data_IF_279613982164
#
_entry.id   IF_279613982164
#
_cell.length_a   1.000
_cell.length_b   1.000
_cell.length_c   1.000
_cell.angle_alpha   90.00
_cell.angle_beta   90.00
_cell.angle_gamma   90.00
#
_symmetry.space_group_name_H-M   'P 1'
#
loop_
_entity.id
_entity.type
_entity.pdbx_description
1 polymer ?
#
# COMPACT_ATOMS: atom_id res chain seq x y z
N UNK A 1 -32.30 -45.57 -42.32
CA UNK A 1 -31.42 -45.96 -41.26
C UNK A 1 -30.96 -47.41 -41.28
N UNK A 2 -30.39 -47.86 -41.13
CA UNK A 2 -30.04 -49.32 -41.12
C UNK A 2 -30.31 -49.28 -39.65
N UNK A 3 -31.02 -50.69 -39.27
CA UNK A 3 -31.99 -50.81 -37.71
C UNK A 3 -30.74 -51.65 -36.84
N UNK A 4 -29.74 -50.98 -36.17
CA UNK A 4 -28.27 -52.05 -35.82
C UNK A 4 -29.35 -52.29 -34.21
N UNK A 5 -29.22 -53.17 -34.01
CA UNK A 5 -29.62 -53.72 -32.52
C UNK A 5 -29.14 -54.10 -31.66
N UNK A 6 -27.79 -54.25 -31.73
CA UNK A 6 -26.78 -55.08 -30.47
C UNK A 6 -26.03 -53.26 -30.11
N UNK A 7 -26.38 -52.00 -30.63
CA UNK A 7 -25.78 -51.20 -30.33
C UNK A 7 -26.47 -49.78 -30.94
N UNK A 8 -26.94 -49.25 -29.79
CA UNK A 8 -27.82 -47.99 -30.07
C UNK A 8 -26.60 -46.45 -29.94
N UNK A 9 -26.27 -46.18 -31.54
CA UNK A 9 -25.43 -44.78 -31.75
C UNK A 9 -26.62 -43.78 -31.25
N UNK A 10 -27.48 -43.85 -31.50
CA UNK A 10 -28.29 -42.33 -30.93
C UNK A 10 -27.73 -42.82 -29.06
N UNK A 11 -28.52 -43.61 -28.65
CA UNK A 11 -27.88 -42.87 -27.39
C UNK A 11 -26.50 -42.67 -26.92
N UNK A 12 -25.57 -43.35 -27.51
CA UNK A 12 -24.12 -43.04 -27.31
C UNK A 12 -23.64 -41.54 -27.92
N UNK A 13 -24.70 -41.37 -28.78
CA UNK A 13 -24.76 -39.78 -29.19
C UNK A 13 -25.29 -39.06 -28.03
N UNK A 14 -26.28 -39.33 -27.49
CA UNK A 14 -26.74 -38.28 -26.47
C UNK A 14 -26.25 -38.41 -24.94
N UNK A 15 -25.67 -39.81 -24.75
CA UNK A 15 -24.77 -39.93 -23.48
C UNK A 15 -23.43 -38.97 -23.92
N UNK A 16 -22.66 -38.70 -24.78
CA UNK A 16 -21.55 -38.25 -25.37
C UNK A 16 -21.62 -36.60 -25.08
N UNK A 17 -23.23 -35.88 -25.70
CA UNK A 17 -23.63 -34.87 -25.57
C UNK A 17 -24.26 -33.71 -24.15
N UNK A 18 -24.55 -35.00 -23.58
CA UNK A 18 -25.03 -34.81 -22.17
C UNK A 18 -24.27 -34.78 -21.13
N UNK A 19 -22.86 -35.17 -21.29
CA UNK A 19 -21.72 -35.32 -20.19
C UNK A 19 -21.03 -34.45 -20.71
N UNK A 20 -21.01 -33.84 -21.92
CA UNK A 20 -20.64 -32.03 -22.18
C UNK A 20 -21.41 -31.74 -21.89
N UNK A 21 -22.89 -31.36 -21.64
CA UNK A 21 -23.37 -30.47 -21.29
C UNK A 21 -23.61 -30.16 -19.80
N UNK A 22 -23.23 -31.25 -19.16
CA UNK A 22 -23.77 -31.34 -17.80
C UNK A 22 -21.99 -30.53 -17.05
N UNK A 23 -20.54 -31.28 -17.53
CA UNK A 23 -19.47 -30.49 -17.79
C UNK A 23 -19.83 -28.65 -17.82
N UNK A 24 -20.18 -28.40 -18.86
CA UNK A 24 -20.51 -26.96 -19.07
C UNK A 24 -21.08 -26.09 -17.89
N UNK A 25 -22.36 -26.86 -17.49
CA UNK A 25 -23.26 -26.39 -16.25
C UNK A 25 -22.12 -26.30 -15.34
N UNK A 26 -21.54 -27.46 -14.28
CA UNK A 26 -20.92 -27.58 -13.35
C UNK A 26 -19.94 -26.12 -13.53
N UNK A 27 -19.64 -25.73 -14.83
CA UNK A 27 -18.56 -24.86 -14.65
C UNK A 27 -19.37 -23.64 -14.24
N UNK A 28 -20.02 -23.18 -15.18
CA UNK A 28 -20.85 -21.92 -14.77
C UNK A 28 -21.42 -21.96 -13.56
N UNK A 29 -21.69 -23.03 -12.71
CA UNK A 29 -21.91 -23.23 -11.32
C UNK A 29 -21.19 -22.67 -10.67
N UNK A 30 -19.52 -23.33 -10.85
CA UNK A 30 -18.36 -22.81 -10.12
C UNK A 30 -17.86 -20.99 -10.75
N UNK A 31 -18.03 -21.13 -11.58
CA UNK A 31 -18.35 -19.53 -11.93
C UNK A 31 -19.55 -18.20 -11.44
N UNK A 32 -20.31 -18.86 -11.55
CA UNK A 32 -21.57 -17.80 -10.47
C UNK A 32 -21.45 -17.86 -9.31
N UNK A 33 -20.78 -19.15 -8.47
CA UNK A 33 -20.43 -19.62 -6.76
C UNK A 33 -18.91 -18.50 -6.35
N UNK A 34 -18.88 -18.55 -7.50
CA UNK A 34 -17.13 -17.71 -7.39
C UNK A 34 -17.14 -16.29 -7.28
N UNK A 35 -18.07 -15.99 -8.61
CA UNK A 35 -18.05 -14.62 -9.15
C UNK A 35 -16.59 -14.28 -10.04
N UNK A 36 -15.56 -15.88 -10.11
CA UNK A 36 -14.00 -15.62 -11.30
C UNK A 36 -14.65 -16.42 -12.49
N UNK A 37 -14.03 -15.98 -13.30
CA UNK A 37 -14.01 -16.50 -14.64
C UNK A 37 -12.90 -17.64 -14.37
N UNK A 38 -11.94 -17.65 -13.98
CA UNK A 38 -10.46 -18.05 -14.04
C UNK A 38 -10.29 -18.62 -12.38
N UNK A 39 -11.01 -20.12 -11.66
CA UNK A 39 -10.77 -20.56 -10.58
C UNK A 39 -9.76 -21.02 -10.31
N UNK A 40 -9.12 -22.22 -11.15
CA UNK A 40 -8.02 -23.24 -11.45
C UNK A 40 -6.93 -22.35 -12.79
N UNK A 41 -5.84 -23.28 -12.29
CA UNK A 41 -4.81 -23.67 -13.73
C UNK A 41 -5.40 -23.91 -14.86
N UNK A 42 -6.38 -24.83 -14.36
CA UNK A 42 -6.80 -25.93 -15.36
C UNK A 42 -7.88 -24.61 -16.65
N UNK A 43 -8.14 -23.84 -15.71
CA UNK A 43 -9.62 -22.60 -16.82
C UNK A 43 -8.18 -22.04 -17.55
N UNK A 44 -7.22 -21.38 -17.33
CA UNK A 44 -6.34 -20.60 -17.36
C UNK A 44 -5.27 -20.04 -17.43
N UNK A 45 -4.04 -21.68 -16.92
CA UNK A 45 -3.03 -21.33 -16.26
C UNK A 45 -2.37 -19.87 -16.87
N UNK A 46 -2.22 -19.20 -17.71
CA UNK A 46 -1.75 -18.15 -18.10
C UNK A 46 -2.55 -16.68 -17.66
N UNK A 47 -3.46 -16.61 -17.74
CA UNK A 47 -4.62 -15.63 -17.11
C UNK A 47 -4.44 -15.65 -15.43
N UNK A 48 -4.41 -16.86 -14.84
CA UNK A 48 -4.16 -16.85 -13.97
C UNK A 48 -3.06 -16.44 -12.90
N UNK A 49 -1.63 -16.97 -13.66
CA UNK A 49 0.15 -16.31 -13.57
C UNK A 49 -0.13 -14.86 -13.61
N UNK A 50 -0.87 -14.24 -14.38
CA UNK A 50 -0.71 -12.68 -14.71
C UNK A 50 -1.50 -12.17 -13.74
N UNK A 51 -2.59 -12.71 -13.18
CA UNK A 51 -3.15 -12.61 -12.16
C UNK A 51 -2.79 -12.19 -10.97
N UNK A 52 -1.83 -13.43 -10.59
CA UNK A 52 -1.25 -13.21 -9.24
C UNK A 52 -0.59 -12.67 -9.04
N UNK A 53 0.66 -12.09 -10.12
CA UNK A 53 1.37 -11.16 -10.28
C UNK A 53 0.95 -9.75 -10.20
N UNK A 54 -0.43 -9.76 -10.56
CA UNK A 54 -1.20 -7.94 -10.27
C UNK A 54 -1.46 -8.39 -8.73
N UNK A 55 -1.88 -9.18 -8.50
CA UNK A 55 -2.09 -9.39 -7.01
C UNK A 55 -0.87 -8.81 -5.97
N UNK A 56 -0.26 -9.65 -6.34
CA UNK A 56 1.59 -9.09 -5.72
C UNK A 56 1.90 -8.08 -5.52
N UNK A 57 1.41 -7.35 -6.46
CA UNK A 57 2.29 -5.80 -7.08
C UNK A 57 1.18 -4.93 -6.14
N UNK A 58 -0.46 -5.20 -6.40
CA UNK A 58 -1.04 -4.71 -5.87
C UNK A 58 -0.93 -4.52 -4.09
N UNK A 59 -0.95 -5.64 -3.61
CA UNK A 59 -0.25 -6.08 -1.62
C UNK A 59 0.96 -5.35 -1.80
N UNK A 60 1.75 -5.21 -2.40
CA UNK A 60 2.92 -4.39 -2.62
C UNK A 60 2.90 -3.00 -2.29
N UNK A 61 2.03 -2.52 -3.46
CA UNK A 61 1.83 -1.02 -3.26
C UNK A 61 1.01 -0.39 -2.20
N UNK A 62 -0.33 -1.63 -1.75
CA UNK A 62 -0.76 -1.01 -0.53
C UNK A 62 0.16 -1.35 0.81
N UNK A 63 0.88 -2.35 0.96
CA UNK A 63 2.20 -2.19 1.84
C UNK A 63 2.73 -0.66 2.00
N UNK A 64 3.60 -0.60 0.76
CA UNK A 64 4.12 1.10 0.89
C UNK A 64 3.37 2.37 0.43
N UNK A 65 1.78 2.35 0.38
CA UNK A 65 1.23 3.41 0.75
C UNK A 65 1.17 3.97 2.53
N UNK A 66 1.30 2.41 2.94
CA UNK A 66 1.09 2.46 4.55
C UNK A 66 3.02 3.04 5.03
N UNK A 67 3.80 2.59 4.46
CA UNK A 67 5.31 3.03 4.75
C UNK A 67 5.51 4.45 4.25
N UNK A 68 4.73 5.02 3.13
CA UNK A 68 4.76 6.32 2.80
C UNK A 68 3.91 7.28 3.92
N UNK A 69 3.07 6.46 4.84
CA UNK A 69 2.16 7.45 5.62
C UNK A 69 3.05 7.78 7.09
N UNK A 70 3.57 6.29 7.30
CA UNK A 70 4.69 6.16 8.11
C UNK A 70 5.72 7.25 8.02
N UNK A 71 6.03 7.14 6.71
CA UNK A 71 6.68 8.69 6.65
C UNK A 71 6.71 9.80 6.95
N UNK A 72 5.79 10.23 6.62
CA UNK A 72 5.06 11.35 6.74
C UNK A 72 4.88 11.64 8.38
N UNK A 73 4.02 10.69 8.88
CA UNK A 73 4.54 10.82 10.34
C UNK A 73 5.77 11.20 11.19
N UNK A 74 6.74 10.26 10.59
CA UNK A 74 7.91 10.54 11.25
C UNK A 74 8.20 12.01 10.88
N UNK A 75 8.39 12.53 9.51
CA UNK A 75 8.48 13.85 9.68
C UNK A 75 7.95 14.91 9.99
N UNK A 76 6.41 14.64 10.48
CA UNK A 76 5.63 15.60 11.45
C UNK A 76 6.11 15.48 12.42
N UNK A 77 6.67 14.43 13.23
CA UNK A 77 7.42 14.23 14.15
C UNK A 77 8.84 14.98 14.44
N UNK A 78 9.32 14.99 13.24
CA UNK A 78 10.50 15.66 13.27
C UNK A 78 10.59 17.28 13.08
N UNK A 79 9.58 17.45 12.57
CA UNK A 79 9.11 18.87 12.57
C UNK A 79 8.84 19.39 14.19
N UNK A 80 7.75 18.69 14.48
CA UNK A 80 7.47 19.39 15.63
C UNK A 80 8.62 19.03 17.16
N UNK A 81 9.54 18.37 16.64
CA UNK A 81 10.77 18.48 17.73
C UNK A 81 11.73 19.42 17.21
N UNK A 82 11.61 20.07 16.10
CA UNK A 82 12.45 21.19 15.44
C UNK A 82 11.49 22.24 16.01
N UNK A 83 10.29 22.24 15.84
CA UNK A 83 9.54 23.53 16.71
C UNK A 83 9.75 24.06 18.00
N UNK A 84 10.22 22.85 18.63
CA UNK A 84 10.33 23.35 20.08
C UNK A 84 11.97 23.81 20.43
N UNK A 85 12.69 23.11 19.41
CA UNK A 85 13.93 23.44 19.08
C UNK A 85 14.19 25.09 18.95
N UNK A 86 13.34 25.04 18.02
CA UNK A 86 13.51 26.45 17.67
C UNK A 86 13.13 27.87 18.62
N UNK A 87 12.09 27.25 19.43
CA UNK A 87 11.43 27.82 20.80
C UNK A 87 12.47 28.42 21.36
N UNK A 88 13.24 27.19 21.80
CA UNK A 88 14.37 27.80 23.07
C UNK A 88 15.75 27.93 22.10
N UNK A 89 15.73 27.83 21.19
CA UNK A 89 16.76 29.06 20.48
C UNK A 89 16.77 30.39 20.02
N UNK A 90 15.36 30.62 20.39
CA UNK A 90 15.07 31.92 20.43
C UNK A 90 14.98 32.57 21.34
N UNK A 91 14.61 31.75 22.69
CA UNK A 91 15.02 31.88 24.09
C UNK A 91 15.96 32.47 24.07
N UNK A 92 17.14 31.67 23.69
CA UNK A 92 18.37 31.62 24.21
C UNK A 92 18.91 33.04 23.37
N UNK A 93 18.88 33.30 22.16
CA UNK A 93 18.90 34.53 22.01
C UNK A 93 18.48 35.74 22.32
N UNK A 94 17.80 35.64 22.81
CA UNK A 94 16.84 37.12 23.63
C UNK A 94 17.69 37.47 24.60
N UNK A 95 18.73 36.12 25.19
CA UNK A 95 19.46 36.02 26.42
C UNK A 95 20.33 36.75 26.38
N UNK A 96 20.80 36.05 24.93
CA UNK A 96 21.97 36.57 24.66
C UNK A 96 22.08 38.08 24.31
N UNK A 97 21.39 38.80 23.82
CA UNK A 97 21.10 39.82 23.31
C UNK A 97 21.28 40.60 24.70
N UNK A 98 20.43 40.56 25.46
CA UNK A 98 20.20 40.97 26.67
C UNK A 98 21.28 40.73 28.05
N UNK A 99 22.06 39.81 27.24
CA UNK A 99 23.23 39.68 28.12
C UNK A 99 24.79 40.78 27.58
N UNK A 100 24.21 41.49 26.43
CA UNK A 100 25.28 42.46 25.99
C UNK A 100 25.49 43.59 26.70
N UNK A 101 23.83 44.19 26.93
CA UNK A 101 23.59 45.60 27.52
C UNK A 101 24.70 45.73 29.17
N UNK A 102 25.41 47.04 28.24
CA UNK A 102 26.49 47.30 29.32
C UNK A 102 26.18 47.91 30.59
N UNK A 103 24.66 47.92 31.06
CA UNK A 103 24.20 48.63 31.92
C UNK A 103 24.17 47.19 33.32
N UNK A 104 24.44 45.74 32.81
CA UNK A 104 24.11 44.59 33.19
C UNK A 104 25.53 44.26 34.43
N UNK A 105 24.84 43.89 35.46
CA UNK A 105 26.45 43.90 36.18
C UNK A 105 26.87 42.37 36.06
N UNK A 106 27.86 41.58 36.41
CA UNK A 106 28.26 40.55 36.89
C UNK A 106 27.23 39.58 37.22
N UNK A 107 26.82 39.98 38.00
CA UNK A 107 25.56 38.80 38.78
C UNK A 107 24.74 38.61 37.87
N UNK A 108 23.85 39.82 37.20
CA UNK A 108 22.80 39.83 36.03
C UNK A 108 23.39 39.03 34.75
N UNK A 109 24.33 38.87 34.45
CA UNK A 109 24.80 38.22 33.64
C UNK A 109 25.29 36.34 34.36
N UNK A 110 25.68 36.23 35.48
CA UNK A 110 25.21 35.25 35.94
C UNK A 110 23.76 34.87 36.09
N UNK A 111 23.13 35.10 35.95
CA UNK A 111 21.66 34.76 36.30
C UNK A 111 21.11 35.12 34.66
N UNK A 112 21.39 35.32 33.89
CA UNK A 112 20.83 35.25 32.43
C UNK A 112 21.91 33.64 32.41
N UNK A 113 22.90 33.48 32.54
CA UNK A 113 23.81 32.13 31.77
C UNK A 113 22.76 31.04 32.73
N UNK A 114 22.86 30.90 33.46
CA UNK A 114 21.61 29.96 34.46
C UNK A 114 20.49 29.58 33.64
N UNK A 115 19.88 30.76 33.04
CA UNK A 115 18.87 29.94 32.03
C UNK A 115 18.73 29.77 30.59
N UNK A 116 20.22 30.51 29.70
CA UNK A 116 21.00 30.08 28.90
C UNK A 116 21.19 28.11 29.32
N UNK A 117 22.06 28.54 29.82
CA UNK A 117 22.39 26.90 30.01
C UNK A 117 21.34 25.76 30.17
N UNK A 118 20.67 26.07 30.95
CA UNK A 118 19.24 25.07 30.71
C UNK A 118 18.49 24.84 29.75
N UNK A 119 18.58 26.22 29.20
CA UNK A 119 18.04 25.86 27.52
C UNK A 119 19.21 25.02 26.17
N UNK A 120 20.17 25.62 26.88
CA UNK A 120 21.40 25.03 25.79
C UNK A 120 21.35 22.83 26.04
N UNK A 121 20.71 22.83 27.46
CA UNK A 121 20.91 21.15 28.04
C UNK A 121 19.42 20.81 27.52
N UNK A 122 18.18 21.79 27.52
CA UNK A 122 17.03 21.28 26.80
C UNK A 122 17.14 21.06 25.44
N UNK A 123 17.28 22.02 24.76
CA UNK A 123 18.04 21.71 23.13
C UNK A 123 18.43 20.27 22.78
N UNK A 124 19.78 19.95 23.77
CA UNK A 124 20.90 19.01 23.53
C UNK A 124 19.41 17.71 24.21
N UNK A 125 18.78 17.63 24.94
CA UNK A 125 17.64 16.59 25.58
C UNK A 125 16.65 16.47 24.14
N UNK A 126 16.30 17.56 23.82
CA UNK A 126 15.26 17.19 22.79
C UNK A 126 15.61 16.53 21.79
N UNK A 127 17.33 16.70 21.27
CA UNK A 127 17.60 16.15 19.89
C UNK A 127 17.95 14.58 20.23
N UNK A 128 17.63 14.25 21.82
CA UNK A 128 17.88 12.87 21.59
C UNK A 128 16.68 12.37 22.13
N UNK A 129 16.11 12.87 22.50
CA UNK A 129 14.38 12.31 23.46
C UNK A 129 13.67 12.30 22.29
N UNK A 130 13.57 13.04 21.03
CA UNK A 130 12.67 12.84 19.76
C UNK A 130 12.78 11.60 19.06
N UNK A 131 11.96 10.15 19.08
CA UNK A 131 11.78 9.55 18.74
C UNK A 131 10.32 9.09 18.15
N UNK A 132 11.08 8.15 17.00
CA UNK A 132 9.66 7.50 16.11
C UNK A 132 10.12 6.24 16.08
N UNK A 133 9.14 5.71 16.59
CA UNK A 133 9.39 3.97 16.56
C UNK A 133 9.93 3.81 17.66
N UNK A 134 10.69 4.34 18.35
CA UNK A 134 11.91 3.91 19.16
C UNK A 134 13.64 4.54 18.69
N UNK A 135 13.17 4.83 17.19
CA UNK A 135 14.69 5.30 16.49
C UNK A 135 14.52 6.96 16.51
N UNK A 136 15.70 7.52 16.86
CA UNK A 136 15.88 8.79 16.63
C UNK A 136 15.53 9.40 15.27
N UNK A 137 15.50 10.90 15.71
CA UNK A 137 14.99 11.31 14.25
C UNK A 137 15.91 12.08 13.79
N UNK A 138 16.61 12.62 14.64
CA UNK A 138 17.52 13.51 14.67
C UNK A 138 18.63 12.54 14.21
N UNK A 139 19.70 13.32 12.83
CA UNK A 139 20.91 12.52 12.63
C UNK A 139 20.65 12.22 11.22
N UNK A 140 21.03 10.34 11.60
CA UNK A 140 21.05 9.52 10.22
C UNK A 140 19.73 9.74 9.88
N UNK A 141 19.63 9.69 7.89
CA UNK A 141 19.07 9.65 7.22
C UNK A 141 17.91 8.38 7.03
N UNK A 142 16.82 8.26 6.72
CA UNK A 142 15.93 6.90 7.08
C UNK A 142 15.39 7.08 6.00
N UNK A 143 15.73 5.79 4.89
CA UNK A 143 14.87 5.35 3.88
C UNK A 143 13.80 4.43 3.70
N UNK A 144 12.91 4.88 3.26
CA UNK A 144 11.55 4.23 3.04
C UNK A 144 11.13 3.49 1.73
N UNK A 145 10.42 2.05 1.53
CA UNK A 145 10.26 1.77 0.46
C UNK A 145 9.33 2.06 0.18
N UNK A 146 8.85 2.51 -0.68
CA UNK A 146 7.32 3.25 -1.59
C UNK A 146 6.82 2.24 -2.93
N UNK A 147 7.46 1.38 -3.12
CA UNK A 147 7.09 0.69 -4.55
C UNK A 147 6.76 -0.43 -4.33
N UNK A 148 6.14 -1.74 -5.48
CA UNK A 148 6.55 -2.98 -4.76
C UNK A 148 7.67 -3.63 -5.34
N UNK A 149 8.62 -3.07 -6.06
CA UNK A 149 9.51 -3.42 -6.67
C UNK A 149 11.19 -3.01 -5.63
N UNK A 150 12.21 -4.13 -5.42
CA UNK A 150 13.28 -3.67 -4.91
C UNK A 150 13.68 -2.58 -4.95
N UNK A 151 14.42 -2.09 -4.22
CA UNK A 151 14.80 -0.39 -4.99
C UNK A 151 13.67 0.44 -5.10
N UNK A 152 12.71 0.63 -4.95
CA UNK A 152 12.25 1.56 -5.09
C UNK A 152 11.48 2.79 -3.66
N UNK A 153 12.63 3.47 -3.68
CA UNK A 153 12.97 4.22 -2.01
C UNK A 153 13.09 5.46 -2.40
N UNK A 154 12.20 6.45 -0.95
CA UNK A 154 12.64 7.70 -0.82
C UNK A 154 13.49 7.92 0.66
N UNK A 155 14.77 8.34 0.35
CA UNK A 155 15.77 8.57 1.50
C UNK A 155 15.16 10.23 2.31
N UNK A 156 14.77 10.10 3.71
CA UNK A 156 14.86 11.19 4.20
C UNK A 156 16.43 12.33 4.16
N UNK A 157 16.48 13.26 4.30
CA UNK A 157 17.34 14.14 4.65
C UNK A 157 18.10 13.56 5.96
N UNK A 158 19.15 14.00 6.06
CA UNK A 158 19.63 13.86 7.58
C UNK A 158 19.26 15.35 8.06
N UNK A 159 18.80 14.89 9.52
CA UNK A 159 18.11 15.97 10.42
C UNK A 159 18.53 16.60 11.46
N UNK A 160 19.65 17.52 11.07
CA UNK A 160 20.83 18.15 11.83
C UNK A 160 20.69 18.40 13.19
N UNK A 161 21.33 17.44 14.10
CA UNK A 161 21.09 17.90 15.54
C UNK A 161 21.63 19.22 16.31
N UNK A 162 20.48 20.23 16.65
CA UNK A 162 21.24 21.48 17.10
C UNK A 162 21.95 21.30 18.52
N UNK A 163 23.30 21.90 18.51
CA UNK A 163 24.21 21.91 19.70
C UNK A 163 24.69 23.07 19.82
N UNK A 164 24.04 23.67 20.59
CA UNK A 164 25.00 25.24 20.95
C UNK A 164 25.60 25.13 21.82
N UNK A 165 26.94 25.11 21.65
CA UNK A 165 28.20 25.25 22.64
C UNK A 165 28.84 26.66 22.60
N UNK A 166 28.34 27.07 23.94
CA UNK A 166 28.58 29.21 24.29
C UNK A 166 28.36 28.71 25.41
N UNK A 167 28.88 30.45 25.95
CA UNK A 167 28.24 30.89 27.35
C UNK A 167 27.60 32.57 26.73
N UNK A 168 26.71 33.41 28.11
CA UNK A 168 26.76 34.58 27.95
C UNK A 168 27.35 35.50 28.92
N UNK A 169 28.60 34.86 29.91
CA UNK A 169 28.92 35.23 31.17
C UNK A 169 29.42 36.82 30.50
N UNK A 170 29.86 36.74 29.29
CA UNK A 170 30.56 37.92 28.85
C UNK A 170 30.02 38.76 27.37
N UNK A 171 30.71 39.95 27.36
CA UNK A 171 29.73 40.77 25.81
C UNK A 171 30.42 40.03 24.75
N UNK A 172 31.64 39.97 25.23
CA UNK A 172 32.47 38.91 24.03
C UNK A 172 32.07 37.58 23.91
N UNK A 173 31.92 36.68 24.42
CA UNK A 173 31.24 35.60 24.34
C UNK A 173 29.75 35.50 24.38
N UNK A 174 29.23 36.38 24.52
CA UNK A 174 27.42 36.22 23.98
C UNK A 174 26.98 36.85 23.03
N UNK A 175 28.10 37.75 22.04
CA UNK A 175 28.17 37.84 20.65
C UNK A 175 28.76 36.75 20.17
N UNK A 176 29.69 36.16 20.35
CA UNK A 176 29.23 35.08 19.64
C UNK A 176 28.70 33.80 19.31
N UNK A 177 27.75 33.75 21.25
CA UNK A 177 26.27 32.95 21.20
C UNK A 177 25.46 32.64 20.01
N UNK A 178 25.60 34.66 19.97
CA UNK A 178 24.05 35.09 18.62
C UNK A 178 25.08 34.38 17.66
N UNK A 179 25.65 34.46 16.81
CA UNK A 179 25.93 34.23 15.56
C UNK A 179 25.96 32.39 15.74
N UNK A 180 26.52 31.62 16.91
CA UNK A 180 26.27 30.52 16.69
C UNK A 180 24.55 29.57 16.54
N UNK A 181 24.13 30.61 17.60
CA UNK A 181 22.50 30.41 17.37
C UNK A 181 21.41 30.86 16.07
N UNK A 182 22.15 32.04 15.74
CA UNK A 182 21.35 32.36 14.00
C UNK A 182 21.85 31.25 13.24
N UNK A 183 23.49 30.85 13.17
CA UNK A 183 23.55 29.68 12.54
C UNK A 183 22.57 28.28 12.20
N UNK A 184 22.36 27.51 14.12
CA UNK A 184 21.33 27.22 14.83
C UNK A 184 19.96 26.70 14.12
N UNK A 185 19.47 28.33 14.18
CA UNK A 185 18.02 28.72 13.62
C UNK A 185 17.97 28.54 11.96
N UNK A 186 19.11 28.95 11.22
CA UNK A 186 18.66 29.00 10.00
C UNK A 186 19.14 26.85 9.17
N UNK A 187 19.69 26.44 10.21
CA UNK A 187 20.00 25.09 10.01
C UNK A 187 18.47 24.57 10.34
N UNK A 188 17.75 24.86 11.81
CA UNK A 188 16.31 24.67 11.93
C UNK A 188 15.70 24.64 10.76
N UNK A 189 15.43 25.86 10.23
CA UNK A 189 15.03 26.12 8.94
C UNK A 189 15.14 25.69 7.93
N UNK A 190 16.40 25.78 7.31
CA UNK A 190 16.13 24.54 6.53
C UNK A 190 15.90 23.08 6.29
N UNK A 191 15.75 22.36 7.67
CA UNK A 191 15.56 21.18 7.94
C UNK A 191 14.18 21.02 7.71
N UNK A 192 13.43 22.16 8.54
CA UNK A 192 12.07 21.96 8.06
C UNK A 192 11.44 22.13 6.95
N UNK A 193 12.09 23.49 6.02
CA UNK A 193 11.78 23.17 4.53
C UNK A 193 11.91 22.23 3.91
N UNK A 194 12.83 21.37 3.86
CA UNK A 194 13.40 19.67 3.59
C UNK A 194 12.49 18.92 3.71
N UNK A 195 11.72 18.77 5.26
CA UNK A 195 11.00 17.83 6.00
C UNK A 195 9.78 17.90 4.88
N UNK A 196 9.63 19.67 4.90
CA UNK A 196 8.07 19.81 4.19
C UNK A 196 7.72 19.27 2.60
N UNK A 197 8.89 19.83 1.63
CA UNK A 197 9.11 18.86 0.69
C UNK A 197 9.49 17.41 0.64
N UNK A 198 9.66 16.80 1.56
CA UNK A 198 9.68 15.22 1.88
C UNK A 198 8.25 14.89 2.12
N UNK A 199 7.22 15.80 2.80
CA UNK A 199 5.66 15.39 2.83
C UNK A 199 5.04 15.61 1.89
N UNK A 200 4.95 16.58 1.23
CA UNK A 200 4.36 16.94 -0.15
C UNK A 200 5.01 15.57 -1.02
N UNK A 201 6.31 14.99 -1.11
CA UNK A 201 6.86 13.86 -1.87
C UNK A 201 6.14 12.74 -1.49
N UNK A 202 5.56 12.41 -0.33
CA UNK A 202 5.56 11.24 0.45
C UNK A 202 3.58 11.47 -0.13
N UNK A 203 2.69 12.15 -0.14
CA UNK A 203 1.67 12.37 -0.54
C UNK A 203 1.72 12.00 -2.08
N UNK A 204 2.30 12.90 -3.06
CA UNK A 204 2.38 12.37 -4.06
C UNK A 204 2.29 11.66 -4.09
N UNK A 205 3.39 10.51 -4.13
CA UNK A 205 3.72 9.03 -3.99
C UNK A 205 2.51 7.99 -3.82
N UNK A 206 1.94 8.51 -2.50
CA UNK A 206 0.03 8.15 -2.16
C UNK A 206 -0.49 7.86 -2.86
N UNK A 207 -1.04 9.41 -3.82
CA UNK A 207 -1.84 9.19 -4.47
C UNK A 207 -1.48 8.74 -5.88
N UNK A 208 -0.45 8.48 -6.12
CA UNK A 208 0.52 8.21 -7.64
C UNK A 208 -0.02 6.55 -7.25
N UNK A 209 0.52 5.46 -6.13
CA UNK A 209 -0.15 4.33 -5.96
C UNK A 209 -1.43 3.82 -5.64
N UNK A 210 -2.29 4.91 -4.96
CA UNK A 210 -3.26 4.75 -4.95
C UNK A 210 -4.07 4.49 -6.38
N UNK A 211 -3.47 5.30 -7.67
CA UNK A 211 -3.91 5.07 -8.90
C UNK A 211 -4.03 4.05 -9.63
N UNK A 212 -2.27 3.41 -9.27
CA UNK A 212 -1.81 2.17 -9.81
C UNK A 212 -2.93 1.07 -9.00
N UNK A 213 -2.49 1.09 -7.73
CA UNK A 213 -3.44 0.05 -7.12
C UNK A 213 -5.12 -0.21 -8.06
N UNK A 214 -5.51 1.09 -8.20
CA UNK A 214 -6.88 1.14 -8.78
C UNK A 214 -6.84 0.35 -10.44
N UNK A 215 -6.17 0.57 -11.13
CA UNK A 215 -5.80 0.64 -12.20
C UNK A 215 -5.45 -0.84 -12.72
N UNK A 216 -4.29 -1.52 -11.58
CA UNK A 216 -4.40 -2.87 -11.49
C UNK A 216 -5.22 -3.98 -11.01
N UNK A 217 -6.56 -3.28 -10.26
CA UNK A 217 -7.36 -3.82 -9.86
C UNK A 217 -8.26 -4.43 -10.54
N UNK A 218 -8.55 -2.79 -11.28
CA UNK A 218 -9.40 -2.87 -12.96
C UNK A 218 -9.12 -4.02 -13.86
N UNK A 219 -7.73 -3.69 -14.08
CA UNK A 219 -6.83 -4.88 -14.95
C UNK A 219 -7.06 -6.54 -14.46
N UNK A 220 -6.80 -6.59 -13.14
CA UNK A 220 -6.83 -7.97 -12.92
C UNK A 220 -8.46 -8.45 -12.73
N UNK A 221 -9.12 -7.72 -12.36
CA UNK A 221 -11.07 -7.93 -12.67
C UNK A 221 -10.91 -8.80 -14.53
N UNK A 222 -10.71 -7.34 -15.07
CA UNK A 222 -11.12 -7.85 -16.63
C UNK A 222 -10.71 -9.24 -16.51
N UNK A 223 -9.75 -9.91 -15.95
CA UNK A 223 -8.98 -11.14 -16.48
C UNK A 223 -9.11 -12.15 -15.29
N UNK A 224 -9.75 -12.24 -14.04
CA UNK A 224 -10.58 -12.82 -13.35
C UNK A 224 -11.87 -13.32 -13.02
N UNK A 225 -12.65 -11.63 -13.10
CA UNK A 225 -14.35 -11.65 -12.94
C UNK A 225 -14.88 -12.12 -14.00
N UNK A 226 -15.55 -12.96 -13.64
CA UNK A 226 -16.85 -13.96 -14.18
C UNK A 226 -18.27 -12.32 -14.35
N UNK A 227 -18.45 -12.50 -15.68
CA UNK A 227 -19.39 -11.88 -16.21
C UNK A 227 -20.84 -12.77 -16.08
N UNK A 228 -21.66 -12.10 -15.02
CA UNK A 228 -22.87 -12.92 -14.45
C UNK A 228 -24.05 -13.29 -15.14
N UNK A 229 -24.04 -12.10 -16.60
CA UNK A 229 -25.06 -12.03 -17.32
C UNK A 229 -25.10 -13.12 -18.42
N UNK A 230 -23.73 -13.42 -18.82
CA UNK A 230 -23.18 -13.89 -19.50
C UNK A 230 -23.00 -15.53 -19.27
N UNK A 231 -23.04 -15.91 -17.51
CA UNK A 231 -22.79 -17.54 -17.27
C UNK A 231 -24.25 -17.18 -16.51
N UNK A 232 -24.84 -16.66 -16.45
CA UNK A 232 -26.66 -17.04 -16.53
C UNK A 232 -27.22 -17.35 -17.44
N UNK A 233 -26.83 -16.69 -18.83
CA UNK A 233 -27.59 -17.47 -19.72
C UNK A 233 -27.00 -18.46 -19.97
N UNK A 234 -25.70 -18.88 -20.23
CA UNK A 234 -25.10 -20.14 -20.14
C UNK A 234 -25.27 -21.69 -19.23
N UNK A 235 -25.71 -21.16 -17.94
CA UNK A 235 -26.38 -21.81 -16.90
C UNK A 235 -28.15 -22.43 -17.24
N UNK A 236 -28.81 -21.39 -17.79
CA UNK A 236 -30.19 -21.45 -18.11
C UNK A 236 -29.91 -22.62 -19.53
N UNK A 237 -28.89 -22.12 -20.35
CA UNK A 237 -28.78 -23.00 -21.34
C UNK A 237 -28.37 -24.55 -21.01
N UNK A 238 -28.03 -24.39 -20.13
CA UNK A 238 -26.93 -26.30 -19.60
C UNK A 238 -28.38 -27.13 -19.17
N UNK A 239 -29.10 -25.89 -18.03
CA UNK A 239 -29.90 -26.57 -17.57
C UNK A 239 -31.10 -27.41 -18.38
N UNK A 240 -31.80 -26.70 -19.54
CA UNK A 240 -32.60 -26.87 -20.53
C UNK A 240 -31.83 -27.97 -21.35
N UNK A 241 -30.87 -27.76 -21.91
CA UNK A 241 -29.86 -29.16 -22.32
C UNK A 241 -29.70 -30.42 -22.06
N UNK A 242 -29.67 -29.99 -20.10
CA UNK A 242 -29.79 -31.20 -19.60
C UNK A 242 -31.13 -32.13 -19.33
N UNK A 243 -31.82 -31.49 -19.44
CA UNK A 243 -33.87 -31.65 -19.25
C UNK A 243 -33.72 -32.45 -20.98
N UNK A 244 -33.53 -31.95 -21.67
CA UNK A 244 -33.85 -32.07 -22.99
C UNK A 244 -33.19 -33.58 -23.48
N UNK A 245 -31.78 -33.27 -22.92
CA UNK A 245 -30.63 -34.58 -23.55
C UNK A 245 -31.24 -35.79 -22.30
N UNK A 246 -31.89 -35.91 -20.94
CA UNK A 246 -32.52 -36.71 -20.83
C UNK A 246 -33.90 -37.37 -21.07
N UNK A 247 -35.01 -36.38 -21.89
CA UNK A 247 -35.59 -36.64 -22.21
C UNK A 247 -35.13 -37.15 -23.71
N UNK A 248 -34.54 -36.85 -24.37
CA UNK A 248 -33.95 -37.74 -25.85
C UNK A 248 -33.37 -38.91 -25.53
N UNK A 249 -32.88 -39.21 -24.17
CA UNK A 249 -31.68 -40.72 -24.01
C UNK A 249 -33.09 -41.42 -23.60
N UNK A 250 -34.17 -41.02 -22.98
CA UNK A 250 -35.36 -41.65 -22.85
C UNK A 250 -35.92 -42.08 -24.24
N UNK A 251 -35.77 -41.18 -24.65
CA UNK A 251 -36.73 -41.60 -26.26
C UNK A 251 -35.66 -42.73 -27.20
N UNK A 252 -34.52 -42.43 -26.65
CA UNK A 252 -33.85 -43.13 -27.81
C UNK A 252 -33.50 -44.58 -27.57
N UNK A 253 -33.44 -44.78 -26.00
CA UNK A 253 -33.71 -45.95 -25.13
C UNK A 253 -34.70 -46.82 -25.53
N UNK A 254 -36.07 -46.23 -25.90
CA UNK A 254 -37.33 -46.85 -26.64
C UNK A 254 -37.14 -47.39 -27.75
N UNK A 255 -36.53 -46.64 -28.82
CA UNK A 255 -36.16 -47.07 -30.13
C UNK A 255 -36.33 -48.65 -30.18
N UNK A 256 -35.54 -49.33 -29.46
CA UNK A 256 -34.99 -50.35 -30.11
C UNK A 256 -36.18 -51.54 -29.39
N UNK A 257 -36.55 -51.65 -27.97
CA UNK A 257 -37.28 -51.74 -27.79
C UNK A 257 -38.71 -52.10 -29.01
N UNK A 258 -39.36 -51.08 -29.27
CA UNK A 258 -40.04 -50.74 -30.60
C UNK A 258 -40.30 -51.84 -31.75
N UNK A 259 -38.07 -51.59 -32.14
CA UNK A 259 -37.83 -52.31 -33.17
C UNK A 259 -37.81 -54.46 -32.49
N UNK A 260 -37.76 -54.62 -31.43
CA UNK A 260 -38.10 -55.42 -31.08
C UNK A 260 -39.50 -56.37 -30.78
N UNK A 261 -41.14 -55.46 -30.91
CA UNK A 261 -41.87 -55.78 -30.62
C UNK A 261 -42.39 -55.66 -32.31
N UNK A 262 -41.54 -55.39 -33.33
CA UNK A 262 -42.22 -55.73 -34.59
C UNK A 262 -41.46 -56.81 -35.04
N UNK A 263 -40.58 -56.78 -34.47
CA UNK A 263 -39.57 -58.63 -34.93
C UNK A 263 -40.52 -59.82 -34.55
N UNK A 264 -40.70 -59.94 -33.29
CA UNK A 264 -41.41 -60.85 -32.48
C UNK A 264 -43.16 -60.86 -32.67
N UNK A 265 -44.03 -60.03 -33.24
CA UNK A 265 -45.22 -60.25 -33.65
C UNK A 265 -45.40 -60.31 -35.04
#
# INVERSE_FOLDING_TARGET
MASVINTNLASLNTQRNLSSSQSALNTSLQRLSSGLRINSSKDDAAGLAIATRMDSQVRGQQVAIRNANDAISFAQVAEGGLSKQTDALQRMRELAVQSINGTNTSTDRANLEAEFSQLSAEVSRLSTATKFNGAAVFGAAQTFQVGADAGDTITTASVAAATITGNVSSVATASSAITAIDAALTAANTSRATLGAIQNRFESVVSNLQVSVENQSAAKSRIMDADFAAETANLTRGQILQQAGTAMLAQANSLPNNVLSLLRG
#
